data_IF_983409485112
#
_entry.id   IF_983409485112
#
_cell.length_a   1.000
_cell.length_b   1.000
_cell.length_c   1.000
_cell.angle_alpha   90.00
_cell.angle_beta   90.00
_cell.angle_gamma   90.00
#
_symmetry.space_group_name_H-M   'P 1'
#
loop_
_entity.id
_entity.type
_entity.pdbx_description
1 polymer ?
#
# COMPACT_ATOMS: atom_id res chain seq x y z
N UNK A 1 1.78 26.41 -1.90
CA UNK A 1 2.79 25.30 -1.44
C UNK A 1 3.22 24.15 -2.45
N UNK A 2 4.43 23.66 -2.07
CA UNK A 2 4.97 22.72 -3.10
C UNK A 2 4.66 21.63 -2.16
N UNK A 3 4.15 20.43 -2.67
CA UNK A 3 3.58 18.93 -2.20
C UNK A 3 4.75 18.63 -1.34
N UNK A 4 4.06 18.00 -0.37
CA UNK A 4 5.37 17.71 0.47
C UNK A 4 5.57 16.19 0.12
N UNK A 5 7.44 15.75 -0.59
CA UNK A 5 7.87 14.65 -1.02
C UNK A 5 8.68 13.61 -0.07
N UNK A 6 7.57 12.28 0.15
CA UNK A 6 7.82 11.82 1.49
C UNK A 6 9.05 10.65 0.79
N UNK A 7 10.01 10.35 1.43
CA UNK A 7 10.67 9.14 1.26
C UNK A 7 10.68 8.29 1.86
N UNK A 8 11.14 6.77 1.57
CA UNK A 8 10.74 5.64 2.65
C UNK A 8 11.20 5.67 4.04
N UNK A 9 12.76 6.33 4.33
CA UNK A 9 13.21 6.42 5.41
C UNK A 9 12.14 7.44 6.30
N UNK A 10 11.73 8.07 5.85
CA UNK A 10 10.47 9.33 6.34
C UNK A 10 9.28 8.23 6.90
N UNK A 11 9.06 7.30 6.63
CA UNK A 11 7.99 6.19 7.01
C UNK A 11 8.64 5.38 7.93
N UNK A 12 9.52 5.22 7.85
CA UNK A 12 10.45 4.44 9.43
C UNK A 12 9.83 5.48 10.34
N UNK A 13 9.84 6.56 10.80
CA UNK A 13 9.56 7.25 11.61
C UNK A 13 8.63 8.37 11.87
N UNK A 14 7.93 8.26 10.75
CA UNK A 14 6.35 8.88 10.97
C UNK A 14 5.27 8.18 10.08
N UNK A 15 4.33 8.44 10.92
CA UNK A 15 3.03 7.81 10.05
C UNK A 15 2.17 9.22 9.48
N UNK A 16 1.66 9.06 8.49
CA UNK A 16 1.41 9.58 7.26
C UNK A 16 -0.28 9.68 6.89
N UNK A 17 -0.91 10.41 6.68
CA UNK A 17 -2.69 9.93 6.21
C UNK A 17 -2.33 9.29 4.91
N UNK A 18 -3.44 8.20 4.57
CA UNK A 18 -3.68 7.60 3.37
C UNK A 18 -3.24 8.67 2.23
N UNK A 19 -4.24 9.89 2.09
CA UNK A 19 -4.12 11.23 0.93
C UNK A 19 -2.76 11.57 1.08
N UNK A 20 -1.47 11.49 1.58
CA UNK A 20 -0.61 11.69 1.72
C UNK A 20 0.33 11.14 1.02
N UNK A 21 0.34 9.64 1.56
CA UNK A 21 0.63 8.74 0.92
C UNK A 21 0.30 8.52 -0.64
N UNK A 22 -0.89 8.20 -0.96
CA UNK A 22 -1.72 8.27 -2.00
C UNK A 22 -0.69 9.52 -2.83
N UNK A 23 -0.78 10.37 -2.84
CA UNK A 23 0.23 11.64 -3.21
C UNK A 23 1.55 11.58 -3.63
N UNK A 24 2.22 10.43 -3.17
CA UNK A 24 3.49 9.99 -3.21
C UNK A 24 4.03 8.42 -3.77
N UNK A 25 2.71 7.78 -3.74
CA UNK A 25 2.72 6.68 -4.23
C UNK A 25 3.49 6.18 -5.21
N UNK A 26 3.69 6.75 -6.28
CA UNK A 26 5.06 6.74 -7.29
C UNK A 26 5.89 6.30 -7.18
N UNK A 27 6.50 7.08 -5.56
CA UNK A 27 8.08 7.13 -5.26
C UNK A 27 8.29 6.84 -3.97
N UNK A 28 7.33 5.75 -3.59
CA UNK A 28 7.65 4.97 -2.22
C UNK A 28 7.47 3.51 -2.54
N UNK A 29 8.05 2.69 -1.97
CA UNK A 29 8.14 1.43 -1.81
C UNK A 29 7.20 0.75 -0.96
N UNK A 30 5.71 -0.57 -1.95
CA UNK A 30 5.53 -0.79 -1.64
C UNK A 30 5.38 -1.71 -0.54
N UNK A 31 6.58 -2.64 -0.10
CA UNK A 31 6.96 -3.35 0.65
C UNK A 31 7.13 -2.05 2.15
N UNK A 32 7.94 -1.11 1.81
CA UNK A 32 8.54 -0.47 3.22
C UNK A 32 7.10 0.64 3.61
N UNK A 33 5.72 0.68 3.06
CA UNK A 33 4.59 0.99 2.97
C UNK A 33 3.67 0.38 4.17
N UNK A 34 3.91 -0.87 3.41
CA UNK A 34 2.95 -2.40 3.92
C UNK A 34 3.49 -2.68 5.00
N UNK A 35 4.88 -2.38 5.31
CA UNK A 35 5.18 -2.76 6.78
C UNK A 35 5.42 -1.72 8.21
N UNK A 36 5.45 -0.31 7.38
CA UNK A 36 5.44 1.08 8.64
C UNK A 36 4.23 1.50 8.65
N UNK A 37 3.20 1.73 7.69
CA UNK A 37 2.00 2.56 7.69
C UNK A 37 0.92 1.66 7.99
N UNK A 38 -0.01 2.12 8.95
CA UNK A 38 -1.40 1.95 9.06
C UNK A 38 -2.42 1.93 7.92
N UNK A 39 -2.47 1.20 6.87
CA UNK A 39 -3.28 1.45 5.85
C UNK A 39 -4.05 0.88 5.83
N UNK A 40 -5.01 1.09 5.03
CA UNK A 40 -7.09 0.32 4.94
C UNK A 40 -6.78 -0.87 3.60
N UNK A 41 -7.79 -1.42 3.68
CA UNK A 41 -7.97 -2.44 2.56
C UNK A 41 -7.90 -2.07 1.41
N UNK A 42 -8.86 -0.99 0.96
CA UNK A 42 -8.80 0.01 -0.34
C UNK A 42 -7.83 0.09 -0.44
N UNK A 43 -6.55 0.95 0.01
CA UNK A 43 -5.72 1.23 -0.65
C UNK A 43 -5.00 0.36 -0.63
N UNK A 44 -4.60 -1.08 -0.25
CA UNK A 44 -4.02 -2.18 -0.45
C UNK A 44 -4.22 -2.17 -1.38
N UNK A 45 -5.89 -3.33 -2.11
CA UNK A 45 -6.00 -3.06 -2.68
C UNK A 45 -5.73 -2.58 -4.29
N UNK A 46 -5.92 -0.96 -4.17
CA UNK A 46 -5.45 -0.14 -5.21
C UNK A 46 -4.40 -0.18 -5.69
N UNK A 47 -3.38 -0.12 -4.91
CA UNK A 47 -2.23 -0.01 -4.95
C UNK A 47 -0.71 -1.10 -4.89
N UNK A 48 -1.60 -1.34 -3.66
CA UNK A 48 -0.23 -2.93 -3.27
C UNK A 48 -0.64 -4.41 -4.26
N UNK A 49 -1.82 -4.83 -4.19
CA UNK A 49 -2.30 -5.54 -5.41
C UNK A 49 -2.88 -5.54 -6.38
N UNK A 50 -2.35 -4.18 -7.40
CA UNK A 50 -2.65 -3.79 -8.11
C UNK A 50 -2.55 -4.78 -9.79
N UNK A 51 -3.21 -4.95 -10.48
CA UNK A 51 -3.03 -6.29 -11.26
C UNK A 51 -2.00 -5.95 -12.30
N UNK A 52 -1.84 -4.71 -12.69
CA UNK A 52 -0.87 -3.93 -13.70
C UNK A 52 0.24 -3.50 -13.13
N UNK A 53 0.43 -4.43 -11.61
CA UNK A 53 1.93 -4.04 -10.95
C UNK A 53 2.59 -2.25 -10.92
N UNK A 54 1.76 -1.40 -11.40
CA UNK A 54 1.87 0.13 -11.95
C UNK A 54 2.94 1.07 -10.46
N UNK A 55 2.48 0.31 -9.88
CA UNK A 55 3.04 0.85 -8.52
C UNK A 55 4.24 0.08 -7.89
N UNK A 56 4.59 -1.00 -8.01
CA UNK A 56 5.88 -1.56 -7.95
C UNK A 56 7.06 -0.68 -7.92
N UNK A 57 8.28 -0.93 -7.58
CA UNK A 57 9.10 -0.19 -7.67
C UNK A 57 10.55 -0.81 -8.14
N UNK A 58 10.36 -2.73 -7.63
CA UNK A 58 11.20 -3.63 -8.09
C UNK A 58 10.71 -4.97 -7.97
N UNK A 59 10.73 -5.99 -8.35
CA UNK A 59 10.34 -7.23 -8.21
C UNK A 59 10.01 -7.75 -6.89
N UNK A 60 10.77 -7.19 -6.09
CA UNK A 60 10.34 -7.54 -4.62
C UNK A 60 8.50 -7.02 -4.38
N UNK A 61 8.32 -6.15 -4.44
CA UNK A 61 7.01 -4.84 -4.83
C UNK A 61 6.12 -5.67 -5.65
N UNK A 62 6.67 -6.34 -6.64
CA UNK A 62 5.51 -7.34 -8.14
C UNK A 62 5.04 -8.42 -6.99
N UNK A 63 5.82 -9.24 -6.08
CA UNK A 63 5.73 -10.69 -5.27
C UNK A 63 4.59 -10.53 -4.56
N UNK A 64 4.32 -9.16 -3.95
CA UNK A 64 3.76 -8.65 -2.62
C UNK A 64 2.39 -9.08 -3.09
N UNK A 65 1.92 -10.41 -2.01
CA UNK A 65 0.27 -11.11 -2.00
C UNK A 65 -1.00 -10.65 -1.11
N UNK A 66 -1.89 -11.12 -1.30
CA UNK A 66 -3.20 -10.94 0.05
C UNK A 66 -2.41 -11.39 1.01
N UNK A 67 -1.46 -12.53 1.25
CA UNK A 67 -1.18 -12.73 2.65
C UNK A 67 -0.20 -12.05 3.29
N UNK A 68 0.70 -11.28 2.52
CA UNK A 68 1.60 -10.20 3.25
C UNK A 68 0.83 -9.11 3.48
N UNK A 69 -0.35 -8.92 3.20
CA UNK A 69 -1.57 -8.05 3.36
C UNK A 69 -1.74 -8.57 4.71
N UNK A 70 -2.22 -9.16 5.16
CA UNK A 70 -2.54 -9.59 6.45
C UNK A 70 -2.00 -9.79 7.29
N UNK A 71 -0.62 -10.27 7.17
CA UNK A 71 0.46 -10.58 7.97
C UNK A 71 1.16 -9.62 8.45
N UNK A 72 1.13 -8.63 7.92
CA UNK A 72 1.63 -6.68 8.22
C UNK A 72 0.34 -5.70 8.30
N UNK A 73 -1.00 -6.02 8.35
CA UNK A 73 -1.62 -5.24 8.35
C UNK A 73 -2.98 -6.05 9.11
N UNK A 74 -2.73 -6.88 9.81
CA UNK A 74 -3.65 -7.83 10.93
C UNK A 74 -4.85 -6.80 11.71
N UNK A 75 -5.46 -5.99 11.00
CA UNK A 75 -6.80 -4.92 11.52
C UNK A 75 -7.27 -5.28 10.14
N UNK A 76 -6.74 -5.18 8.74
CA UNK A 76 -7.63 -5.87 7.45
C UNK A 76 -8.21 -7.29 7.53
N UNK A 77 -9.34 -7.57 7.19
CA UNK A 77 -9.92 -9.18 7.30
C UNK A 77 -9.88 -9.62 6.02
N UNK A 78 -9.01 -10.46 5.78
CA UNK A 78 -9.55 -11.05 3.88
C UNK A 78 -10.89 -10.80 3.19
N UNK A 79 -11.85 -11.13 4.45
CA UNK A 79 -13.23 -10.59 3.63
C UNK A 79 -13.92 -9.47 3.29
N UNK A 80 -13.20 -8.36 3.74
CA UNK A 80 -13.00 -7.27 3.47
C UNK A 80 -12.12 -6.69 1.86
N UNK A 81 -11.04 -7.74 1.82
CA UNK A 81 -10.76 -7.57 0.25
C UNK A 81 -10.67 -8.20 -0.52
N UNK A 82 -11.17 -9.72 -0.23
CA UNK A 82 -12.53 -10.36 -1.72
C UNK A 82 -13.57 -9.38 -1.83
N UNK A 83 -14.32 -8.90 -0.88
CA UNK A 83 -15.57 -8.09 -1.34
C UNK A 83 -15.24 -6.62 -2.47
N UNK A 84 -13.91 -6.63 -2.65
CA UNK A 84 -13.35 -5.04 -3.17
C UNK A 84 -13.16 -5.60 -4.70
N UNK A 85 -12.90 -7.50 -4.51
CA UNK A 85 -12.73 -7.81 -6.08
C UNK A 85 -14.01 -8.11 -6.60
N UNK A 86 -14.60 -8.66 -6.07
CA UNK A 86 -16.49 -8.93 -6.12
C UNK A 86 -16.92 -7.70 -6.85
N UNK A 87 -16.56 -6.62 -6.10
CA UNK A 87 -17.32 -4.70 -6.44
C UNK A 87 -16.65 -4.54 -7.97
N UNK A 88 -15.40 -4.99 -8.24
CA UNK A 88 -14.81 -4.39 -9.71
C UNK A 88 -15.35 -5.55 -10.71
N UNK A 89 -16.41 -6.54 -10.79
CA UNK A 89 -16.24 -7.15 -11.49
C UNK A 89 -17.96 -6.78 -12.38
#
# INVERSE_FOLDING_TARGET
MAPLKIKNDDLLMNQYTIDMLEQNINNLSLWTLLKTQHLNAIFCFKYILDSNERYAKDEDDEDICLRDIIQWQPHIQEKEIYSLFTAKG
#
